data_IF_260536937475
#
_entry.id   IF_260536937475
#
_cell.length_a   1.000
_cell.length_b   1.000
_cell.length_c   1.000
_cell.angle_alpha   90.00
_cell.angle_beta   90.00
_cell.angle_gamma   90.00
#
_symmetry.space_group_name_H-M   'P 1'
#
loop_
_entity.id
_entity.type
_entity.pdbx_description
1 polymer ?
#
# COMPACT_ATOMS: atom_id res chain seq x y z
N UNK A 1 -6.54 -13.90 -3.77
CA UNK A 1 -7.46 -13.87 -5.02
C UNK A 1 -7.99 -15.12 -5.45
N UNK A 2 -9.09 -16.01 -5.62
CA UNK A 2 -9.42 -17.20 -6.28
C UNK A 2 -8.86 -17.99 -7.35
N UNK A 3 -8.14 -18.82 -7.68
CA UNK A 3 -7.57 -19.64 -8.77
C UNK A 3 -8.49 -19.50 -10.27
N UNK A 4 -7.52 -19.03 -10.96
CA UNK A 4 -8.26 -19.14 -12.31
C UNK A 4 -8.39 -19.90 -13.45
N UNK A 5 -7.29 -21.40 -12.88
CA UNK A 5 -7.32 -22.54 -13.36
C UNK A 5 -8.03 -23.58 -12.41
N UNK A 6 -8.19 -24.70 -12.97
CA UNK A 6 -8.52 -25.98 -12.30
C UNK A 6 -7.26 -26.44 -10.97
N UNK A 7 -6.16 -25.60 -10.89
CA UNK A 7 -5.08 -26.08 -9.83
C UNK A 7 -5.96 -25.80 -8.95
N UNK A 8 -6.53 -24.78 -8.40
CA UNK A 8 -7.59 -24.97 -7.45
C UNK A 8 -8.52 -25.80 -6.38
N UNK A 9 -9.01 -26.84 -7.27
CA UNK A 9 -9.68 -28.27 -6.79
C UNK A 9 -11.20 -27.84 -6.82
N UNK A 10 -12.00 -25.88 -6.95
CA UNK A 10 -13.08 -25.90 -6.80
C UNK A 10 -14.04 -24.90 -7.46
N UNK A 11 -14.61 -25.35 -7.65
CA UNK A 11 -15.41 -24.57 -8.72
C UNK A 11 -15.18 -23.33 -9.06
N UNK A 12 -15.44 -22.61 -10.14
CA UNK A 12 -15.15 -21.33 -9.99
C UNK A 12 -16.06 -20.40 -11.05
N UNK A 13 -16.68 -19.21 -10.40
CA UNK A 13 -17.62 -18.56 -10.98
C UNK A 13 -16.72 -17.21 -10.94
N UNK A 14 -17.21 -16.05 -12.16
CA UNK A 14 -16.22 -15.02 -12.42
C UNK A 14 -17.63 -14.14 -12.73
N UNK A 15 -17.22 -12.79 -12.58
CA UNK A 15 -17.75 -11.84 -13.25
C UNK A 15 -17.07 -10.81 -14.21
N UNK A 16 -17.67 -11.20 -15.05
CA UNK A 16 -16.71 -11.29 -16.81
C UNK A 16 -17.23 -9.61 -17.36
N UNK A 17 -16.47 -8.99 -17.52
CA UNK A 17 -16.80 -7.38 -18.04
C UNK A 17 -16.81 -7.46 -19.38
N UNK A 18 -17.93 -7.23 -20.56
CA UNK A 18 -17.90 -7.18 -21.48
C UNK A 18 -18.96 -6.29 -22.10
N UNK A 19 -18.48 -6.07 -23.80
CA UNK A 19 -19.79 -5.08 -24.48
C UNK A 19 -21.00 -5.84 -24.60
N UNK A 20 -21.71 -5.28 -24.40
CA UNK A 20 -23.14 -5.81 -24.38
C UNK A 20 -23.80 -4.79 -25.60
N UNK A 21 -23.93 -5.77 -26.02
CA UNK A 21 -24.42 -5.44 -27.61
C UNK A 21 -26.14 -6.14 -27.92
N UNK A 22 -27.21 -5.31 -27.99
CA UNK A 22 -28.62 -5.76 -28.61
C UNK A 22 -28.98 -5.63 -29.61
N UNK A 23 -29.70 -6.10 -30.54
CA UNK A 23 -30.34 -5.69 -31.40
C UNK A 23 -29.64 -4.58 -32.40
N UNK A 24 -28.30 -5.18 -32.89
CA UNK A 24 -27.42 -4.19 -33.46
C UNK A 24 -26.82 -2.65 -32.67
N UNK A 25 -27.20 -2.70 -31.15
CA UNK A 25 -27.12 -1.37 -30.33
C UNK A 25 -26.21 -1.44 -29.33
N UNK A 26 -24.83 -0.88 -29.16
CA UNK A 26 -23.74 -1.09 -28.06
C UNK A 26 -24.34 -0.08 -26.93
N UNK A 27 -24.54 -0.91 -25.40
CA UNK A 27 -24.78 -0.30 -24.13
C UNK A 27 -23.77 -0.80 -23.57
N UNK A 28 -22.43 -0.35 -23.79
CA UNK A 28 -21.30 -0.10 -23.33
C UNK A 28 -20.66 -1.47 -22.81
N UNK A 29 -19.73 -1.54 -21.37
CA UNK A 29 -18.88 -2.61 -20.82
C UNK A 29 -20.20 -2.92 -19.59
N UNK A 30 -20.66 -4.22 -19.84
CA UNK A 30 -21.33 -4.32 -18.33
C UNK A 30 -21.32 -6.12 -17.92
N UNK A 31 -21.05 -5.81 -16.40
CA UNK A 31 -20.94 -7.00 -16.33
C UNK A 31 -21.61 -8.64 -16.15
N UNK A 32 -21.47 -9.91 -16.50
CA UNK A 32 -22.02 -10.91 -16.72
C UNK A 32 -20.96 -11.81 -15.99
N UNK A 33 -22.13 -12.87 -15.23
CA UNK A 33 -22.01 -14.12 -14.39
C UNK A 33 -21.81 -15.33 -14.76
N UNK A 34 -20.53 -15.70 -14.76
CA UNK A 34 -19.78 -16.91 -15.57
C UNK A 34 -19.45 -17.95 -14.74
N UNK A 35 -19.81 -18.78 -15.09
CA UNK A 35 -19.46 -20.31 -14.79
C UNK A 35 -17.92 -20.69 -15.41
N UNK A 36 -16.48 -20.06 -14.56
CA UNK A 36 -15.51 -20.72 -15.55
C UNK A 36 -15.05 -21.90 -15.32
N UNK A 37 -14.91 -22.82 -14.31
CA UNK A 37 -14.56 -23.96 -14.38
C UNK A 37 -15.62 -24.94 -13.17
N UNK A 38 -15.32 -26.41 -13.09
CA UNK A 38 -16.18 -27.43 -12.28
C UNK A 38 -15.18 -27.62 -10.71
N UNK A 39 -13.91 -27.47 -11.37
CA UNK A 39 -12.77 -27.38 -10.39
C UNK A 39 -12.21 -28.51 -11.19
N UNK A 40 -12.29 -29.01 -11.60
CA UNK A 40 -11.56 -30.13 -12.32
C UNK A 40 -10.84 -30.04 -13.63
N UNK A 41 -12.22 -28.90 -14.43
CA UNK A 41 -12.02 -28.77 -15.59
C UNK A 41 -12.40 -27.43 -15.95
N UNK A 42 -12.23 -26.70 -17.31
CA UNK A 42 -12.97 -25.70 -17.47
C UNK A 42 -14.54 -25.51 -18.52
N UNK A 43 -15.23 -24.93 -17.98
CA UNK A 43 -16.31 -25.23 -18.94
C UNK A 43 -16.19 -25.25 -20.10
N UNK A 44 -17.12 -25.95 -20.94
CA UNK A 44 -17.22 -25.77 -22.78
C UNK A 44 -17.16 -24.03 -23.12
N UNK A 45 -16.19 -24.72 -24.10
CA UNK A 45 -15.60 -23.04 -24.72
C UNK A 45 -14.77 -22.33 -24.28
N UNK A 46 -14.38 -22.59 -22.77
CA UNK A 46 -13.76 -21.68 -22.20
C UNK A 46 -12.33 -22.48 -22.23
N UNK A 47 -11.22 -21.14 -22.10
CA UNK A 47 -9.96 -21.57 -22.21
C UNK A 47 -9.03 -20.71 -21.32
N UNK A 48 -8.35 -20.94 -19.70
CA UNK A 48 -7.92 -20.55 -19.40
C UNK A 48 -5.87 -20.49 -19.42
N UNK A 49 -5.11 -19.98 -19.70
CA UNK A 49 -3.55 -19.86 -19.56
C UNK A 49 -3.49 -19.22 -18.85
N UNK A 50 -2.43 -20.35 -17.63
CA UNK A 50 -1.64 -19.93 -16.67
C UNK A 50 -0.46 -18.50 -17.38
N UNK A 51 -0.33 -17.33 -16.22
CA UNK A 51 0.58 -16.88 -16.23
C UNK A 51 1.90 -17.56 -15.84
N UNK A 52 3.07 -17.37 -16.24
CA UNK A 52 4.53 -17.21 -15.34
C UNK A 52 4.11 -16.36 -13.77
N UNK A 53 4.81 -17.06 -12.60
CA UNK A 53 4.62 -16.60 -11.15
C UNK A 53 5.55 -14.91 -11.41
N UNK A 54 5.06 -13.75 -10.51
CA UNK A 54 5.51 -12.91 -10.49
C UNK A 54 7.20 -12.90 -9.79
N UNK A 55 7.64 -12.19 -9.97
CA UNK A 55 8.72 -12.40 -9.24
C UNK A 55 9.29 -12.34 -7.87
N UNK A 56 9.23 -13.35 -7.08
CA UNK A 56 9.69 -12.80 -5.64
C UNK A 56 8.49 -12.99 -4.69
N UNK A 57 7.25 -12.99 -5.57
CA UNK A 57 6.13 -12.91 -4.57
C UNK A 57 5.32 -14.05 -4.84
N UNK A 58 4.50 -14.26 -3.52
CA UNK A 58 3.32 -15.84 -3.13
C UNK A 58 2.79 -15.93 -4.45
N UNK A 59 2.70 -17.40 -5.08
CA UNK A 59 2.03 -17.17 -6.69
C UNK A 59 0.60 -17.55 -6.58
N UNK A 60 0.24 -15.91 -7.20
CA UNK A 60 -1.30 -16.10 -7.61
C UNK A 60 -1.42 -16.99 -8.73
N UNK A 61 -2.74 -17.72 -9.34
CA UNK A 61 -2.87 -18.45 -10.69
C UNK A 61 -4.04 -17.25 -11.08
N UNK A 62 -2.29 -16.00 -11.74
CA UNK A 62 -2.87 -15.48 -12.90
C UNK A 62 -3.66 -16.18 -14.05
N UNK A 63 -4.21 -15.70 -14.87
CA UNK A 63 -4.33 -16.46 -16.52
C UNK A 63 -4.86 -15.34 -17.70
N UNK A 64 -4.66 -15.72 -18.86
CA UNK A 64 -5.12 -15.41 -19.97
C UNK A 64 -6.48 -16.01 -20.02
N UNK A 65 -7.78 -15.49 -20.10
CA UNK A 65 -9.13 -16.73 -20.11
C UNK A 65 -9.62 -15.58 -21.84
N UNK A 66 -10.14 -16.93 -22.39
CA UNK A 66 -10.66 -16.79 -23.92
C UNK A 66 -11.87 -17.53 -23.26
N UNK A 67 -13.08 -17.18 -24.42
CA UNK A 67 -14.48 -17.51 -24.13
C UNK A 67 -14.81 -17.11 -25.61
N UNK A 68 -15.17 -18.63 -26.22
CA UNK A 68 -15.75 -18.87 -27.77
C UNK A 68 -17.06 -19.39 -27.81
N UNK A 69 -17.87 -17.61 -27.98
CA UNK A 69 -19.52 -18.00 -28.39
C UNK A 69 -20.12 -19.20 -26.91
N UNK A 70 -19.76 -18.83 -25.89
CA UNK A 70 -19.44 -18.98 -24.38
C UNK A 70 -21.47 -18.55 -24.64
N UNK A 71 -22.26 -19.56 -24.36
CA UNK A 71 -23.76 -19.10 -24.45
C UNK A 71 -24.41 -18.75 -22.80
N UNK A 72 -24.99 -18.01 -21.96
CA UNK A 72 -24.83 -17.90 -20.78
C UNK A 72 -26.96 -17.51 -20.64
N UNK A 73 -27.74 -17.51 -20.52
CA UNK A 73 -28.95 -17.36 -19.74
C UNK A 73 -29.05 -15.68 -19.81
N UNK A 74 -30.13 -15.05 -19.87
CA UNK A 74 -30.72 -13.69 -19.79
C UNK A 74 -30.21 -12.91 -18.47
N UNK A 75 -30.44 -14.18 -17.45
CA UNK A 75 -29.92 -13.75 -15.69
C UNK A 75 -28.56 -13.58 -15.39
N UNK A 76 -28.11 -14.15 -16.45
CA UNK A 76 -26.12 -14.07 -16.53
C UNK A 76 -26.13 -12.30 -16.39
N UNK A 77 -26.39 -11.25 -16.91
CA UNK A 77 -26.20 -9.89 -16.83
C UNK A 77 -26.88 -9.25 -15.56
N UNK A 78 -25.60 -9.00 -14.83
CA UNK A 78 -26.22 -8.67 -13.73
C UNK A 78 -26.23 -6.67 -14.05
N UNK A 79 -27.37 -6.38 -13.91
CA UNK A 79 -28.88 -4.80 -14.04
C UNK A 79 -29.23 -5.44 -15.45
N UNK A 80 -29.85 -3.92 -15.59
CA UNK A 80 -30.84 -4.07 -16.63
C UNK A 80 -30.39 -3.76 -17.91
N UNK A 81 -30.80 -4.17 -19.21
CA UNK A 81 -30.57 -4.09 -20.32
C UNK A 81 -30.07 -2.58 -20.87
N UNK A 82 -31.59 -1.87 -20.36
CA UNK A 82 -31.33 -0.56 -20.28
C UNK A 82 -30.23 0.84 -19.90
N UNK A 83 -29.95 0.15 -18.87
CA UNK A 83 -29.23 1.04 -18.02
C UNK A 83 -29.59 2.44 -18.13
N UNK A 84 -29.02 3.60 -17.72
CA UNK A 84 -29.24 5.14 -17.64
C UNK A 84 -29.37 5.89 -18.92
N UNK A 85 -28.68 5.11 -19.54
CA UNK A 85 -28.54 5.69 -21.22
C UNK A 85 -26.77 6.45 -21.01
N UNK A 86 -26.54 6.91 -19.94
CA UNK A 86 -24.86 7.22 -19.74
C UNK A 86 -24.14 5.86 -19.39
N UNK A 87 -23.89 5.93 -21.10
CA UNK A 87 -22.52 4.53 -20.94
C UNK A 87 -21.53 4.70 -19.34
N UNK A 88 -21.18 5.82 -19.37
CA UNK A 88 -20.05 6.15 -18.29
C UNK A 88 -20.40 5.87 -17.16
N UNK A 89 -21.39 6.95 -16.45
CA UNK A 89 -22.25 6.51 -15.63
C UNK A 89 -22.55 5.21 -14.85
N UNK A 90 -23.03 4.47 -16.07
CA UNK A 90 -23.18 2.86 -15.95
C UNK A 90 -22.51 1.99 -15.52
N UNK A 91 -21.00 2.18 -16.54
CA UNK A 91 -20.44 1.58 -15.94
C UNK A 91 -19.24 1.67 -14.81
N UNK A 92 -19.60 3.02 -14.36
CA UNK A 92 -18.51 3.78 -12.84
C UNK A 92 -19.57 2.67 -11.87
N UNK A 93 -21.07 3.41 -12.34
CA UNK A 93 -21.86 2.19 -11.41
C UNK A 93 -21.36 0.28 -11.22
N UNK A 94 -21.18 0.18 -12.24
CA UNK A 94 -20.56 -1.07 -12.32
C UNK A 94 -19.38 -2.01 -11.24
N UNK A 95 -18.73 -0.73 -11.38
CA UNK A 95 -17.49 -0.85 -11.11
C UNK A 95 -17.08 -0.52 -9.44
N UNK A 96 -18.24 -0.13 -8.92
CA UNK A 96 -17.94 1.11 -7.71
C UNK A 96 -17.66 0.24 -6.50
N UNK A 97 -17.57 -1.11 -6.59
CA UNK A 97 -17.25 -2.33 -5.55
C UNK A 97 -15.56 -2.18 -5.69
N UNK A 98 -14.81 -1.62 -6.66
CA UNK A 98 -13.70 -1.37 -7.07
C UNK A 98 -12.27 -0.41 -5.67
N UNK A 99 -13.66 0.55 -5.35
CA UNK A 99 -13.31 1.44 -4.10
C UNK A 99 -13.29 0.80 -2.95
N UNK A 100 -13.60 -0.48 -2.71
CA UNK A 100 -13.66 -1.40 -1.37
C UNK A 100 -12.28 -1.87 -1.52
N UNK A 101 -12.15 -2.67 -2.94
CA UNK A 101 -10.47 -3.42 -2.94
C UNK A 101 -9.71 -2.64 -2.74
N UNK A 102 -9.87 -0.93 -2.98
CA UNK A 102 -8.95 0.25 -2.93
C UNK A 102 -8.20 -0.42 -1.27
N UNK A 103 -9.59 0.00 -0.77
CA UNK A 103 -9.34 0.28 1.21
C UNK A 103 -8.86 -1.08 1.27
N UNK A 104 -8.93 -2.22 1.08
CA UNK A 104 -8.87 -3.41 1.96
C UNK A 104 -7.39 -3.81 1.56
N UNK A 105 -7.16 -3.44 0.10
CA UNK A 105 -5.68 -4.33 -0.32
C UNK A 105 -4.54 -3.65 0.33
N UNK A 106 -5.13 -1.47 0.06
CA UNK A 106 -3.85 -0.87 0.64
C UNK A 106 -4.30 -1.37 2.33
N UNK A 107 -5.32 -1.36 3.33
CA UNK A 107 -5.25 -1.94 4.40
C UNK A 107 -4.22 -3.03 5.11
N UNK A 108 -3.82 -4.23 4.23
CA UNK A 108 -3.12 -4.96 4.32
C UNK A 108 -1.70 -4.21 4.63
N UNK A 109 -1.47 -2.93 3.79
CA UNK A 109 -0.02 -2.26 4.78
C UNK A 109 0.25 -2.56 5.88
N UNK A 110 -0.90 -2.14 7.03
CA UNK A 110 -0.84 -2.71 8.26
C UNK A 110 -0.08 -3.81 8.71
N UNK A 111 -0.73 -4.85 8.90
CA UNK A 111 -0.24 -6.22 9.27
C UNK A 111 1.24 -6.13 8.43
N UNK A 112 1.96 -6.37 7.31
CA UNK A 112 2.48 -5.85 6.64
C UNK A 112 4.07 -5.08 7.29
N UNK A 113 3.74 -4.16 7.75
CA UNK A 113 4.54 -3.38 8.56
C UNK A 113 4.80 -4.23 9.88
N UNK A 114 3.44 -4.44 10.66
CA UNK A 114 3.81 -5.13 12.03
C UNK A 114 5.42 -6.04 12.03
N UNK A 115 4.55 -7.09 10.40
CA UNK A 115 5.78 -8.16 10.43
C UNK A 115 6.96 -7.67 10.18
N UNK A 116 7.03 -7.00 8.99
CA UNK A 116 8.68 -5.81 8.84
C UNK A 116 8.92 -6.01 10.04
N UNK A 117 8.35 -4.62 10.98
CA UNK A 117 9.33 -4.14 11.89
C UNK A 117 9.92 -4.95 12.73
N UNK A 118 8.77 -6.34 13.69
CA UNK A 118 9.52 -7.80 14.31
C UNK A 118 10.27 -8.23 13.75
N UNK A 119 10.30 -8.12 12.08
CA UNK A 119 11.79 -8.93 12.00
C UNK A 119 13.45 -8.42 11.67
N UNK A 120 12.77 -7.10 11.67
CA UNK A 120 13.77 -6.38 11.39
C UNK A 120 14.44 -5.98 12.81
N UNK A 121 13.66 -5.73 13.68
CA UNK A 121 13.86 -5.65 15.30
C UNK A 121 14.61 -6.86 15.48
N UNK A 122 14.21 -8.08 15.38
CA UNK A 122 14.55 -9.19 15.64
C UNK A 122 15.93 -9.59 15.07
N UNK A 123 16.06 -8.96 14.06
CA UNK A 123 17.50 -9.25 13.61
C UNK A 123 18.56 -8.45 13.88
N UNK A 124 17.90 -6.96 13.99
CA UNK A 124 18.90 -6.07 14.61
C UNK A 124 19.19 -6.50 16.20
N UNK A 125 18.52 -6.55 17.13
CA UNK A 125 19.18 -7.68 18.59
C UNK A 125 19.79 -8.69 18.39
N UNK A 126 19.73 -9.35 17.32
CA UNK A 126 20.72 -10.67 17.20
C UNK A 126 22.31 -10.57 16.55
N UNK A 127 22.38 -9.35 15.98
CA UNK A 127 23.26 -9.22 15.02
C UNK A 127 24.08 -7.98 16.17
N UNK A 128 25.44 -8.66 15.82
CA UNK A 128 26.70 -7.87 17.13
C UNK A 128 27.66 -7.59 16.10
N UNK A 129 27.95 -6.49 16.27
CA UNK A 129 29.33 -5.90 15.77
C UNK A 129 30.17 -5.37 16.72
N UNK A 130 31.51 -4.63 16.52
CA UNK A 130 32.19 -4.64 17.72
C UNK A 130 32.17 -3.48 17.56
N UNK A 131 32.08 -3.00 19.20
CA UNK A 131 31.98 -1.34 19.69
C UNK A 131 33.69 -0.59 19.47
N UNK A 132 33.50 0.28 20.22
CA UNK A 132 34.83 0.69 20.45
C UNK A 132 35.81 0.54 21.37
N UNK A 133 35.24 0.07 22.72
CA UNK A 133 35.82 -0.81 23.65
C UNK A 133 36.15 -2.41 23.41
N UNK A 134 36.03 -2.63 22.14
CA UNK A 134 36.09 -3.92 21.29
C UNK A 134 35.38 -4.79 21.86
N UNK A 135 34.42 -4.97 22.51
CA UNK A 135 33.06 -5.55 23.22
C UNK A 135 31.87 -5.68 22.25
N UNK A 136 31.19 -6.67 22.30
CA UNK A 136 30.27 -7.36 20.94
C UNK A 136 29.51 -6.19 21.34
N UNK A 137 28.60 -5.19 20.40
CA UNK A 137 26.98 -4.49 20.70
C UNK A 137 26.10 -4.80 19.54
N UNK A 138 25.07 -4.71 20.08
CA UNK A 138 23.90 -5.56 19.16
C UNK A 138 24.04 -4.06 18.07
N UNK A 139 23.20 -3.99 16.99
CA UNK A 139 22.96 -3.13 15.92
C UNK A 139 21.78 -2.27 16.19
N UNK A 140 21.12 -2.80 17.03
CA UNK A 140 19.68 -2.27 17.54
C UNK A 140 20.46 -0.78 18.38
N UNK A 141 21.48 -0.56 18.88
CA UNK A 141 21.54 0.36 20.15
C UNK A 141 22.15 1.25 19.31
N UNK A 142 22.00 1.18 17.32
CA UNK A 142 22.32 2.40 16.82
C UNK A 142 21.14 3.21 16.16
N UNK A 143 21.22 4.58 16.66
CA UNK A 143 19.93 4.77 15.70
C UNK A 143 19.45 4.97 14.33
N UNK A 144 20.61 5.08 13.49
CA UNK A 144 20.09 4.99 11.91
C UNK A 144 19.63 3.16 11.70
N UNK A 145 19.67 2.13 13.14
CA UNK A 145 19.32 0.92 12.52
C UNK A 145 17.53 0.95 13.38
N UNK A 146 17.16 1.57 14.75
CA UNK A 146 16.24 1.44 15.16
C UNK A 146 14.72 2.51 14.39
N UNK A 147 15.51 3.64 14.10
CA UNK A 147 14.89 4.65 13.55
C UNK A 147 13.67 4.34 12.30
N UNK A 148 14.27 3.62 11.65
CA UNK A 148 13.17 3.08 10.67
C UNK A 148 12.01 2.10 11.19
N UNK A 149 12.70 1.34 12.08
CA UNK A 149 11.57 0.43 13.43
C UNK A 149 10.76 1.61 13.48
N UNK A 150 10.99 1.97 14.44
CA UNK A 150 9.81 3.10 15.12
C UNK A 150 9.01 3.97 14.18
N UNK A 151 9.57 4.03 12.98
CA UNK A 151 8.50 4.86 12.20
C UNK A 151 7.79 4.03 11.33
N UNK A 152 8.11 2.53 11.51
CA UNK A 152 7.13 1.89 11.05
C UNK A 152 6.13 1.39 11.76
N UNK A 153 6.41 1.62 13.62
CA UNK A 153 5.26 1.43 14.43
C UNK A 153 4.54 2.55 14.41
N UNK A 154 5.18 3.70 14.34
CA UNK A 154 4.07 5.18 14.55
C UNK A 154 3.45 4.99 13.19
N UNK A 155 3.57 4.81 12.15
CA UNK A 155 2.84 4.77 10.81
C UNK A 155 1.71 3.27 10.67
N UNK A 156 1.94 2.26 11.27
CA UNK A 156 0.90 1.25 11.60
C UNK A 156 0.06 1.43 12.68
N UNK A 157 0.54 1.77 13.70
CA UNK A 157 -0.55 2.49 14.80
C UNK A 157 -1.59 3.64 14.25
N UNK A 158 -1.32 4.76 13.17
CA UNK A 158 -1.73 5.93 13.08
C UNK A 158 -2.26 5.18 11.81
N UNK A 159 -2.36 4.49 10.53
CA UNK A 159 -2.60 3.61 9.98
C UNK A 159 -3.97 2.41 10.33
N UNK A 160 -3.95 1.94 11.28
CA UNK A 160 -4.68 1.02 12.17
C UNK A 160 -6.39 2.38 12.38
N UNK A 161 -5.73 3.30 13.07
CA UNK A 161 -7.00 4.10 13.30
C UNK A 161 -7.97 4.70 11.92
N UNK A 162 -6.93 5.23 11.05
CA UNK A 162 -7.06 5.75 9.79
C UNK A 162 -8.12 4.75 8.95
N UNK A 163 -7.42 3.94 8.77
CA UNK A 163 -8.21 2.22 7.94
C UNK A 163 -9.91 2.41 9.09
N UNK A 164 -10.60 2.54 10.38
CA UNK A 164 -11.14 1.63 10.69
C UNK A 164 -12.51 3.59 10.55
N UNK A 165 -11.62 4.57 10.92
CA UNK A 165 -12.59 5.59 10.63
C UNK A 165 -12.89 5.54 8.74
N UNK A 166 -11.88 5.29 8.01
CA UNK A 166 -12.11 5.17 6.18
C UNK A 166 -13.02 3.79 6.16
N UNK A 167 -13.11 2.91 6.88
CA UNK A 167 -14.10 1.96 6.50
C UNK A 167 -15.39 2.36 7.00
N UNK A 168 -15.34 2.99 8.26
CA UNK A 168 -16.72 3.70 8.50
C UNK A 168 -17.12 4.68 7.62
N UNK A 169 -16.54 5.28 7.26
CA UNK A 169 -17.18 6.73 6.58
C UNK A 169 -17.13 5.65 4.51
N UNK A 170 -16.82 4.95 4.36
CA UNK A 170 -16.95 3.96 3.55
C UNK A 170 -18.57 3.22 3.73
N UNK A 171 -18.58 2.90 4.64
CA UNK A 171 -19.85 2.11 5.06
C UNK A 171 -20.90 3.12 5.36
N UNK A 172 -20.95 4.09 5.11
CA UNK A 172 -21.99 5.20 5.60
C UNK A 172 -22.53 5.24 3.90
N UNK A 173 -24.03 5.03 3.26
CA UNK A 173 -24.69 5.15 2.32
C UNK A 173 -25.05 6.38 2.52
N UNK A 174 -24.99 7.17 3.23
CA UNK A 174 -25.56 8.81 3.07
C UNK A 174 -24.42 9.58 2.61
N UNK A 175 -23.09 9.22 2.70
CA UNK A 175 -21.97 10.28 1.56
C UNK A 175 -22.04 9.96 0.72
N UNK A 176 -21.69 11.27 -0.61
CA UNK A 176 -21.10 10.85 -1.87
C UNK A 176 -20.33 10.09 -2.29
N UNK A 177 -20.71 8.66 -3.22
CA UNK A 177 -20.29 7.74 -3.57
C UNK A 177 -18.31 8.26 -4.09
N UNK A 178 -18.86 9.56 -4.61
CA UNK A 178 -17.35 9.88 -4.92
C UNK A 178 -16.46 10.47 -4.03
N UNK A 179 -17.30 11.08 -2.95
CA UNK A 179 -16.37 11.16 -1.43
C UNK A 179 -15.62 9.52 -0.52
N UNK A 180 -16.63 8.65 -0.76
CA UNK A 180 -16.26 7.71 -0.05
C UNK A 180 -14.55 7.11 -1.38
N UNK A 181 -15.17 7.08 -2.42
CA UNK A 181 -14.02 6.66 -2.86
C UNK A 181 -12.52 7.57 -2.74
N UNK A 182 -12.92 8.97 -2.81
CA UNK A 182 -11.56 10.02 -2.17
C UNK A 182 -11.08 9.51 -1.17
N UNK A 183 -12.00 8.93 0.20
CA UNK A 183 -11.22 8.57 1.05
C UNK A 183 -10.48 7.48 0.99
N UNK A 184 -10.74 6.35 0.46
CA UNK A 184 -9.97 5.35 0.38
C UNK A 184 -8.57 5.32 -0.95
N UNK A 185 -8.96 6.65 -1.55
CA UNK A 185 -7.57 6.92 -2.61
C UNK A 185 -6.62 7.68 -1.68
N UNK A 186 -7.12 8.42 -0.51
CA UNK A 186 -6.19 8.96 0.29
C UNK A 186 -5.65 8.10 1.32
N UNK A 187 -6.57 7.31 1.75
CA UNK A 187 -6.12 5.99 2.88
C UNK A 187 -5.34 5.21 1.74
N UNK A 188 -5.07 4.93 0.60
CA UNK A 188 -3.86 3.66 0.02
C UNK A 188 -2.95 4.38 -0.42
N UNK A 189 -3.09 6.42 -0.59
CA UNK A 189 -2.12 6.86 -1.19
C UNK A 189 -0.92 6.51 0.16
N UNK A 190 -1.36 7.03 1.62
CA UNK A 190 -0.77 7.45 2.43
C UNK A 190 0.09 6.04 2.83
N UNK A 191 -0.57 4.88 3.01
CA UNK A 191 0.00 3.61 3.11
C UNK A 191 0.88 2.91 2.27
N UNK A 192 0.38 3.29 0.99
CA UNK A 192 1.69 2.50 -0.14
C UNK A 192 2.79 3.25 0.32
N UNK A 193 2.83 4.86 0.14
CA UNK A 193 3.96 5.32 0.56
C UNK A 193 4.87 5.40 2.21
N UNK A 194 4.06 5.20 3.34
CA UNK A 194 4.63 4.69 4.01
C UNK A 194 5.33 3.67 4.22
N UNK A 195 4.14 2.24 3.62
CA UNK A 195 5.00 1.07 3.60
C UNK A 195 5.93 1.02 2.65
N UNK A 196 6.43 1.82 1.37
CA UNK A 196 7.32 1.46 0.66
C UNK A 196 9.10 2.21 0.99
N UNK A 197 8.89 3.36 1.48
CA UNK A 197 9.24 3.91 2.02
C UNK A 197 10.07 3.21 3.87
N UNK A 198 9.34 2.20 4.62
CA UNK A 198 9.95 1.87 5.97
C UNK A 198 10.27 0.15 5.47
N UNK A 199 9.30 -0.20 4.40
CA UNK A 199 10.23 -1.88 4.05
C UNK A 199 11.74 -1.73 3.69
N UNK A 200 11.79 -0.43 2.85
CA UNK A 200 13.09 -0.74 2.30
C UNK A 200 14.00 -0.23 3.13
N UNK A 201 13.72 0.92 3.93
CA UNK A 201 14.78 1.14 4.71
C UNK A 201 15.16 0.13 6.30
N UNK A 202 13.94 -0.60 6.64
CA UNK A 202 14.08 -2.03 7.34
C UNK A 202 14.70 -2.89 6.90
N UNK A 203 14.48 -3.27 5.37
CA UNK A 203 15.29 -4.44 4.63
C UNK A 203 16.99 -3.96 4.11
N UNK A 204 17.21 -2.63 3.96
CA UNK A 204 18.41 -2.37 4.09
C UNK A 204 19.64 -2.53 5.34
N UNK A 205 19.37 -2.36 6.50
CA UNK A 205 19.33 -2.45 8.15
C UNK A 205 19.50 -4.31 8.02
N UNK A 206 18.88 -4.99 7.42
CA UNK A 206 18.69 -6.21 7.54
C UNK A 206 20.00 -6.65 7.06
N UNK A 207 21.02 -6.00 5.62
CA UNK A 207 21.92 -6.47 4.84
C UNK A 207 21.38 -7.29 4.21
N UNK A 208 22.32 -8.61 3.63
CA UNK A 208 22.01 -9.46 2.54
C UNK A 208 20.89 -10.18 2.95
N UNK A 209 20.79 -10.29 4.12
CA UNK A 209 19.75 -11.04 4.84
C UNK A 209 18.22 -11.09 4.76
N UNK A 210 17.98 -9.78 4.43
CA UNK A 210 16.95 -9.29 4.04
C UNK A 210 16.37 -9.70 2.18
N UNK A 211 17.25 -9.79 1.55
CA UNK A 211 17.24 -10.12 -0.27
C UNK A 211 16.87 -11.79 0.04
N UNK A 212 16.73 -12.25 1.00
CA UNK A 212 16.63 -14.10 0.74
C UNK A 212 14.67 -14.09 1.24
N UNK A 213 13.83 -14.93 0.25
CA UNK A 213 12.41 -14.83 0.41
C UNK A 213 12.12 -15.36 1.45
N UNK A 214 12.79 -16.17 2.05
CA UNK A 214 12.73 -16.89 3.43
C UNK A 214 12.65 -15.76 4.65
N UNK A 215 13.38 -14.48 4.70
CA UNK A 215 13.09 -13.61 5.70
C UNK A 215 11.78 -12.31 5.33
N UNK A 216 11.53 -12.88 4.68
CA UNK A 216 9.72 -12.04 4.09
C UNK A 216 10.53 -10.42 3.64
N UNK A 217 11.04 -9.98 4.27
CA UNK A 217 11.19 -8.32 3.56
C UNK A 217 10.53 -7.96 1.96
N UNK A 218 11.84 -8.58 1.49
CA UNK A 218 11.65 -8.30 -0.46
C UNK A 218 10.58 -8.66 -0.65
N UNK A 219 10.19 -10.04 -0.48
CA UNK A 219 9.13 -10.08 -0.74
C UNK A 219 7.71 -9.87 -0.67
N UNK A 220 7.69 -8.94 0.81
CA UNK A 220 6.78 -8.22 1.41
C UNK A 220 6.64 -6.73 -0.15
N UNK A 221 7.60 -6.07 0.15
CA UNK A 221 8.22 -5.26 -0.70
C UNK A 221 7.93 -5.45 -2.42
N UNK A 222 7.84 -6.56 -3.09
CA UNK A 222 7.14 -6.68 -4.13
C UNK A 222 5.70 -6.84 -4.38
N UNK A 223 4.86 -8.16 -3.02
CA UNK A 223 3.81 -7.62 -3.03
C UNK A 223 3.11 -6.22 -3.11
N UNK A 224 3.34 -5.65 -2.21
CA UNK A 224 2.73 -4.51 -2.56
C UNK A 224 3.31 -3.13 -3.54
N UNK A 225 4.05 -3.67 -4.00
CA UNK A 225 4.60 -2.70 -5.55
C UNK A 225 3.28 -3.43 -6.27
N UNK A 226 2.78 -4.53 -6.09
CA UNK A 226 1.74 -4.90 -6.96
C UNK A 226 0.40 -4.17 -6.58
N UNK A 227 0.11 -4.10 -5.23
CA UNK A 227 -1.32 -3.56 -4.90
C UNK A 227 -1.31 -2.35 -4.89
N UNK A 228 0.04 -1.74 -4.83
CA UNK A 228 -0.38 0.10 -5.67
C UNK A 228 -0.46 0.30 -6.77
N UNK A 229 -0.69 -0.62 -8.23
CA UNK A 229 -1.28 -0.87 -9.24
C UNK A 229 -2.85 -1.73 -9.31
N UNK A 230 -3.18 -2.38 -8.28
CA UNK A 230 -3.92 -3.01 -8.20
C UNK A 230 -5.44 -2.25 -7.97
N UNK A 231 -7.11 -2.55 -8.18
CA UNK A 231 -7.82 -2.14 -7.83
C UNK A 231 -7.82 -0.80 -7.77
N UNK A 232 -7.12 -0.08 -8.92
CA UNK A 232 -6.86 1.18 -9.64
C UNK A 232 -5.30 1.70 -9.48
N UNK A 233 -4.34 2.10 -10.57
CA UNK A 233 -3.19 2.57 -10.63
C UNK A 233 -3.26 4.01 -9.69
N UNK A 234 -2.53 3.68 -8.34
CA UNK A 234 -2.30 5.33 -7.45
C UNK A 234 -2.28 6.56 -8.33
N UNK A 235 -1.73 6.53 -9.14
CA UNK A 235 -1.31 7.76 -9.99
C UNK A 235 -2.36 8.10 -10.76
N UNK A 236 -3.45 7.19 -11.31
CA UNK A 236 -4.42 7.58 -12.43
C UNK A 236 -5.49 7.98 -11.05
N UNK A 237 -5.94 6.99 -10.19
CA UNK A 237 -6.99 7.66 -8.39
C UNK A 237 -6.31 8.85 -8.13
N UNK A 238 -5.21 9.45 -7.86
CA UNK A 238 -4.76 10.81 -7.49
C UNK A 238 -5.55 11.29 -8.85
N UNK A 239 -4.91 11.16 -9.69
CA UNK A 239 -5.09 12.47 -10.83
C UNK A 239 -6.87 12.31 -10.91
N UNK A 240 -7.65 11.75 -11.41
CA UNK A 240 -8.88 11.64 -10.90
C UNK A 240 -9.51 12.62 -9.86
N UNK A 241 -9.30 12.22 -8.28
CA UNK A 241 -9.57 12.75 -7.35
C UNK A 241 -8.96 14.25 -7.16
N UNK A 242 -7.42 14.70 -7.01
CA UNK A 242 -7.39 15.90 -7.42
C UNK A 242 -8.05 16.70 -8.39
N UNK A 243 -8.06 16.18 -9.45
CA UNK A 243 -8.78 16.99 -10.47
C UNK A 243 -10.05 17.51 -10.60
N UNK A 244 -10.85 16.19 -9.97
CA UNK A 244 -12.37 16.48 -9.44
C UNK A 244 -12.43 17.53 -8.46
N UNK A 245 -12.12 17.36 -7.93
CA UNK A 245 -11.56 18.55 -6.45
C UNK A 245 -11.28 20.41 -6.71
N UNK A 246 -10.35 20.12 -7.65
CA UNK A 246 -9.95 21.26 -8.35
C UNK A 246 -10.62 22.01 -9.13
N UNK A 247 -11.58 21.07 -9.65
CA UNK A 247 -12.86 21.91 -10.68
C UNK A 247 -14.25 22.14 -9.64
N UNK A 248 -14.12 21.44 -8.59
CA UNK A 248 -15.12 21.78 -7.20
C UNK A 248 -16.11 20.72 -7.79
N UNK A 249 -16.02 19.53 -8.39
CA UNK A 249 -17.19 18.76 -8.90
C UNK A 249 -17.75 18.55 -6.83
N UNK A 250 -17.04 18.07 -6.09
CA UNK A 250 -17.33 17.70 -4.46
C UNK A 250 -16.32 18.64 -3.55
N UNK A 251 -16.38 18.04 -2.62
CA UNK A 251 -14.75 18.21 -1.63
C UNK A 251 -14.79 16.85 -0.67
N UNK A 252 -13.79 17.35 -0.11
CA UNK A 252 -13.46 15.89 0.89
C UNK A 252 -13.27 16.61 2.02
N UNK A 253 -13.98 16.15 3.42
CA UNK A 253 -14.03 16.46 4.42
C UNK A 253 -12.97 17.47 5.13
N UNK A 254 -13.36 18.39 5.54
CA UNK A 254 -12.86 19.78 6.18
C UNK A 254 -11.81 19.02 6.97
N UNK A 255 -10.68 19.84 7.41
CA UNK A 255 -9.79 19.71 8.88
C UNK A 255 -10.56 19.64 9.96
N UNK A 256 -10.68 18.98 10.64
CA UNK A 256 -11.12 18.69 12.47
C UNK A 256 -10.26 20.08 12.79
N UNK A 257 -8.54 20.03 12.78
CA UNK A 257 -7.92 20.66 13.53
C UNK A 257 -7.04 21.87 12.09
N UNK A 258 -7.51 22.45 11.36
CA UNK A 258 -7.13 23.77 10.52
C UNK A 258 -5.92 24.49 10.92
N UNK A 259 -5.64 24.26 11.96
CA UNK A 259 -3.87 25.18 12.91
C UNK A 259 -3.34 24.05 12.72
N UNK A 260 -3.10 22.89 12.73
CA UNK A 260 -2.13 21.71 12.65
C UNK A 260 -0.57 21.87 11.26
N UNK A 261 -0.01 22.09 11.62
CA UNK A 261 1.18 21.68 10.57
C UNK A 261 0.62 21.09 9.33
N UNK A 262 -0.12 19.67 9.37
CA UNK A 262 -0.02 19.19 8.38
C UNK A 262 -1.34 19.98 7.45
N UNK A 263 -2.26 20.16 8.15
CA UNK A 263 -3.53 20.74 7.79
C UNK A 263 -3.33 22.19 7.15
N UNK A 264 -2.29 22.73 7.46
CA UNK A 264 -1.91 23.77 6.72
C UNK A 264 -0.95 23.86 5.61
N UNK A 265 -0.45 22.70 5.20
CA UNK A 265 0.31 21.91 4.45
C UNK A 265 -0.52 21.48 3.48
N UNK A 266 -1.72 20.74 3.79
CA UNK A 266 -2.77 20.56 2.76
C UNK A 266 -3.11 21.71 2.25
N UNK A 267 -3.21 22.30 3.11
CA UNK A 267 -4.38 24.19 2.28
C UNK A 267 -3.69 24.76 1.20
N UNK A 268 -2.12 24.83 1.54
CA UNK A 268 -1.38 25.64 1.16
C UNK A 268 -1.02 24.85 -0.64
N UNK A 269 -1.00 23.77 -0.65
CA UNK A 269 -0.76 22.73 -1.99
C UNK A 269 -1.73 23.00 -2.71
N UNK A 270 -3.61 22.82 -1.71
CA UNK A 270 -4.27 23.03 -2.51
C UNK A 270 -4.57 24.84 -3.52
N UNK A 271 -3.87 25.61 -2.77
CA UNK A 271 -3.87 27.01 -3.03
C UNK A 271 -3.15 26.99 -3.93
N UNK A 272 -1.66 26.19 -4.01
CA UNK A 272 -0.29 26.57 -5.29
C UNK A 272 -1.61 26.04 -6.25
N UNK A 273 -2.01 24.51 -6.04
CA UNK A 273 -2.90 23.71 -7.52
C UNK A 273 -3.77 24.56 -8.07
N UNK A 274 -4.56 25.51 -7.11
CA UNK A 274 -5.75 26.02 -7.48
C UNK A 274 -4.91 27.10 -8.54
N UNK A 275 -4.35 28.55 -8.22
CA UNK A 275 -3.40 29.46 -8.92
C UNK A 275 -2.92 28.87 -10.17
N UNK A 276 -2.48 27.79 -10.14
CA UNK A 276 -1.81 27.11 -11.24
C UNK A 276 -3.00 26.99 -12.56
N UNK A 277 -4.19 26.35 -11.76
CA UNK A 277 -4.91 26.07 -12.86
C UNK A 277 -5.84 27.02 -13.13
N UNK A 278 -6.23 28.55 -12.71
CA UNK A 278 -6.66 29.88 -13.01
C UNK A 278 -5.72 30.39 -13.64
N UNK A 279 -3.74 30.70 -13.44
CA UNK A 279 -3.24 31.43 -13.80
C UNK A 279 -2.67 30.35 -15.26
N UNK A 280 -2.51 29.68 -15.13
CA UNK A 280 -1.92 29.06 -16.42
C UNK A 280 -2.70 28.08 -17.35
N UNK A 281 -3.70 27.41 -16.62
CA UNK A 281 -3.89 26.68 -17.27
C UNK A 281 -6.34 27.28 -17.76
N UNK A 282 -5.91 28.63 -17.15
CA UNK A 282 -7.20 28.96 -17.39
C UNK A 282 -8.77 28.34 -17.21
N UNK A 283 -8.51 27.75 -16.36
CA UNK A 283 -9.54 26.61 -15.49
C UNK A 283 -9.98 25.22 -16.44
N UNK A 284 -9.31 25.33 -17.75
CA UNK A 284 -8.87 24.05 -17.92
C UNK A 284 -8.08 23.01 -17.82
N UNK A 285 -8.79 22.16 -17.22
CA UNK A 285 -8.00 20.63 -16.63
C UNK A 285 -7.91 19.92 -17.93
N UNK A 286 -7.89 19.96 -18.94
CA UNK A 286 -7.68 19.51 -20.51
C UNK A 286 -6.51 20.22 -20.73
N UNK A 287 -5.85 20.77 -20.89
CA UNK A 287 -4.95 22.12 -21.23
C UNK A 287 -3.41 21.24 -21.16
N UNK A 288 -2.55 21.55 -21.83
CA UNK A 288 -1.59 20.99 -22.17
C UNK A 288 -0.73 21.75 -20.80
N UNK A 289 -0.78 22.86 -20.32
CA UNK A 289 -0.30 23.71 -18.98
C UNK A 289 -1.14 22.98 -17.32
N UNK A 290 -2.16 22.22 -17.74
CA UNK A 290 -2.46 21.21 -16.82
C UNK A 290 -2.26 20.07 -16.63
N UNK A 291 -2.03 19.47 -17.55
CA UNK A 291 -0.51 18.44 -18.20
C UNK A 291 0.59 18.73 -17.52
N UNK A 292 1.27 19.66 -17.68
CA UNK A 292 2.99 20.03 -17.34
C UNK A 292 2.71 20.13 -16.18
N UNK A 293 1.75 21.22 -15.67
CA UNK A 293 1.86 21.57 -14.29
C UNK A 293 1.43 21.29 -12.89
N UNK A 294 0.19 20.35 -13.49
CA UNK A 294 -0.93 19.95 -12.43
C UNK A 294 -0.84 18.53 -12.07
N UNK A 295 -0.87 17.54 -13.11
CA UNK A 295 -1.12 16.30 -13.20
C UNK A 295 0.36 15.75 -11.82
N UNK A 296 1.41 16.50 -12.76
CA UNK A 296 2.70 15.58 -11.36
C UNK A 296 2.19 15.96 -10.02
N UNK A 297 1.78 16.92 -9.78
CA UNK A 297 1.22 17.75 -8.28
C UNK A 297 -0.01 16.64 -8.01
N UNK A 298 -0.97 16.12 -8.60
CA UNK A 298 -2.10 15.18 -8.41
C UNK A 298 -1.61 14.40 -6.66
N UNK A 299 -0.21 13.36 -7.25
CA UNK A 299 -0.24 12.10 -6.12
C UNK A 299 0.35 12.97 -4.53
N UNK A 300 0.99 13.99 -4.42
CA UNK A 300 1.51 15.33 -4.00
C UNK A 300 0.16 15.99 -2.82
N UNK A 301 -0.95 16.15 -3.58
CA UNK A 301 -2.26 16.94 -3.27
C UNK A 301 -3.12 15.63 -2.48
N UNK A 302 -3.32 14.37 -3.11
CA UNK A 302 -3.99 13.49 -2.36
C UNK A 302 -3.11 12.66 -1.16
N UNK A 303 -2.03 12.56 -1.27
CA UNK A 303 -1.25 12.43 0.30
C UNK A 303 -1.50 13.41 1.42
N UNK A 304 -1.21 14.32 0.89
CA UNK A 304 -1.55 15.76 1.61
C UNK A 304 -2.97 15.55 2.59
N UNK A 305 -4.15 15.49 1.39
CA UNK A 305 -5.40 14.94 2.87
C UNK A 305 -5.53 13.62 3.02
N UNK A 306 -4.78 12.56 2.81
CA UNK A 306 -4.36 11.82 3.68
C UNK A 306 -3.55 11.76 4.66
N UNK A 307 -2.33 12.87 4.74
CA UNK A 307 -1.63 12.85 5.80
C UNK A 307 -2.41 13.44 6.80
N UNK A 308 -3.26 14.28 6.62
CA UNK A 308 -4.02 15.19 7.42
C UNK A 308 -5.03 14.07 8.19
N UNK A 309 -5.76 13.43 7.28
CA UNK A 309 -7.01 12.51 7.71
C UNK A 309 -6.18 11.41 8.26
N UNK A 310 -5.35 10.90 8.62
CA UNK A 310 -4.47 9.88 9.15
C UNK A 310 -4.19 10.42 10.41
N UNK A 311 -3.94 11.45 10.65
CA UNK A 311 -3.08 12.72 11.35
C UNK A 311 -4.36 12.48 12.81
N UNK A 312 -5.90 13.22 12.07
CA UNK A 312 -7.05 13.28 12.46
C UNK A 312 -7.55 11.91 13.31
N UNK A 313 -7.45 11.03 12.58
CA UNK A 313 -8.20 9.49 12.90
C UNK A 313 -7.02 8.99 14.15
N UNK A 314 -6.03 9.41 13.94
CA UNK A 314 -5.07 9.05 15.25
C UNK A 314 -5.45 10.32 16.53
N UNK A 315 -5.67 11.07 16.29
CA UNK A 315 -6.08 11.53 17.46
C UNK A 315 -7.77 11.30 17.90
N UNK A 316 -8.22 11.54 16.96
CA UNK A 316 -9.81 10.86 17.37
C UNK A 316 -9.95 9.32 18.60
N UNK A 317 -9.21 8.67 17.74
CA UNK A 317 -9.03 7.66 18.31
C UNK A 317 -8.13 7.07 19.56
N UNK A 318 -7.09 8.34 19.40
CA UNK A 318 -6.79 8.34 21.40
C UNK A 318 -5.24 7.10 21.22
N UNK A 319 -4.45 7.55 19.37
CA UNK A 319 -3.49 6.57 19.62
C UNK A 319 -2.45 7.51 20.79
N UNK A 320 -1.35 6.65 21.28
CA UNK A 320 -0.35 7.03 22.00
C UNK A 320 0.17 8.32 21.67
N UNK A 321 -0.01 9.61 22.62
CA UNK A 321 0.63 10.65 21.60
C UNK A 321 2.05 10.72 21.37
N UNK A 322 2.82 9.51 21.98
CA UNK A 322 4.45 9.78 21.16
C UNK A 322 4.37 9.38 20.02
N UNK A 323 3.61 8.17 19.64
CA UNK A 323 3.51 7.55 18.44
C UNK A 323 2.48 8.52 17.54
N UNK A 324 1.84 9.85 17.73
CA UNK A 324 1.69 10.40 16.75
C UNK A 324 2.97 11.58 16.77
N UNK A 325 3.02 11.72 17.56
CA UNK A 325 4.38 12.63 17.72
C UNK A 325 5.29 12.31 16.31
N UNK A 326 6.15 11.26 16.33
CA UNK A 326 6.81 11.08 15.54
C UNK A 326 6.24 10.26 14.41
N UNK A 327 4.88 10.31 14.11
CA UNK A 327 3.94 9.96 13.22
C UNK A 327 3.96 11.38 11.89
N UNK A 328 3.50 12.53 13.15
CA UNK A 328 3.85 14.09 12.28
C UNK A 328 5.33 14.27 11.96
N UNK A 329 6.31 13.83 12.81
CA UNK A 329 7.68 14.22 12.45
C UNK A 329 8.40 13.63 10.91
N UNK A 330 7.52 12.57 10.63
CA UNK A 330 7.63 11.68 9.58
C UNK A 330 7.06 12.51 8.19
N UNK A 331 5.87 12.70 8.89
CA UNK A 331 5.07 13.75 7.38
C UNK A 331 5.78 14.61 7.17
N UNK A 332 6.12 15.37 8.08
CA UNK A 332 6.71 17.32 7.66
C UNK A 332 8.23 16.80 7.06
N UNK A 333 8.78 15.60 7.61
CA UNK A 333 9.81 15.35 6.91
C UNK A 333 9.96 14.81 5.71
N UNK A 334 8.29 14.49 5.10
CA UNK A 334 8.51 14.45 3.01
C UNK A 334 8.28 15.36 2.72
N UNK A 335 8.10 16.84 3.02
CA UNK A 335 8.02 18.22 3.16
C UNK A 335 8.77 19.33 3.22
N UNK A 336 10.10 18.99 4.04
CA UNK A 336 10.47 20.09 5.05
C UNK A 336 11.08 21.34 4.48
N UNK A 337 10.74 21.51 3.11
CA UNK A 337 11.18 22.88 2.56
C UNK A 337 9.71 24.06 3.10
N UNK A 338 8.49 23.42 2.38
CA UNK A 338 7.45 23.84 2.75
C UNK A 338 7.13 23.90 4.35
N UNK A 339 7.75 23.53 5.02
CA UNK A 339 7.74 23.64 6.18
C UNK A 339 8.68 24.67 7.10
N UNK A 340 9.80 24.68 6.16
CA UNK A 340 10.79 25.52 6.86
C UNK A 340 10.37 27.00 6.00
N UNK A 341 9.89 27.41 4.97
CA UNK A 341 9.51 28.09 4.39
C UNK A 341 8.30 29.20 4.81
N UNK A 342 7.40 28.29 5.28
CA UNK A 342 6.01 28.85 5.27
C UNK A 342 5.61 28.30 6.52
N UNK A 343 5.80 26.73 6.78
CA UNK A 343 5.10 26.67 8.21
C UNK A 343 6.31 26.62 10.08
N UNK A 344 6.96 27.69 9.68
CA UNK A 344 8.04 28.08 10.76
C UNK A 344 8.76 27.33 11.38
N UNK A 345 9.08 26.16 10.80
CA UNK A 345 9.55 24.92 11.14
C UNK A 345 10.74 24.55 10.69
N UNK A 346 12.01 25.48 11.15
CA UNK A 346 13.12 25.72 10.17
C UNK A 346 13.84 23.88 10.49
N UNK A 347 14.90 23.84 9.88
CA UNK A 347 15.42 22.42 9.54
C UNK A 347 15.91 21.60 11.09
N UNK A 348 16.62 22.56 11.92
CA UNK A 348 16.85 22.26 13.46
C UNK A 348 16.01 21.81 14.18
N UNK A 349 14.67 22.38 14.19
CA UNK A 349 13.49 22.25 14.39
C UNK A 349 13.03 20.91 14.22
N UNK A 350 12.54 20.71 12.82
CA UNK A 350 12.63 19.35 12.18
C UNK A 350 13.12 18.43 12.61
N UNK A 351 14.66 18.84 12.66
CA UNK A 351 15.08 17.54 13.14
C UNK A 351 15.13 16.88 14.94
N UNK A 352 15.26 18.30 15.59
CA UNK A 352 14.61 18.28 16.91
C UNK A 352 13.51 17.53 17.40
N UNK A 353 12.27 17.53 16.67
CA UNK A 353 11.18 16.99 16.63
C UNK A 353 11.57 15.22 16.44
N UNK A 354 12.16 15.02 15.39
CA UNK A 354 12.41 13.66 15.24
C UNK A 354 13.13 13.12 16.53
N UNK A 355 13.92 13.85 16.75
CA UNK A 355 15.02 13.22 17.63
C UNK A 355 14.56 13.23 19.23
N UNK A 356 13.44 13.62 19.21
CA UNK A 356 12.63 13.68 21.10
C UNK A 356 11.65 12.72 20.61
N UNK A 357 10.78 12.77 19.69
CA UNK A 357 9.69 11.66 19.75
C UNK A 357 10.28 10.26 19.49
N UNK A 358 11.72 9.95 18.96
CA UNK A 358 12.01 8.48 19.28
C UNK A 358 12.93 8.50 20.36
N UNK A 359 13.49 9.41 20.89
CA UNK A 359 14.36 9.24 22.00
C UNK A 359 13.08 8.88 23.22
N UNK A 360 11.50 9.22 22.87
CA UNK A 360 10.79 9.08 24.41
C UNK A 360 9.82 7.86 24.01
N UNK A 361 10.25 6.81 22.49
CA UNK A 361 9.89 5.96 22.33
C UNK A 361 10.62 4.88 22.03
N UNK A 362 12.07 4.81 22.18
CA UNK A 362 13.20 3.99 22.11
C UNK A 362 13.16 2.59 22.62
N UNK A 363 12.54 3.55 24.44
CA UNK A 363 13.02 2.70 25.68
C UNK A 363 11.35 1.53 25.83
N UNK A 364 10.45 1.25 24.79
CA UNK A 364 9.39 1.02 25.00
C UNK A 364 9.67 0.00 23.62
N UNK A 365 10.37 0.13 22.63
CA UNK A 365 10.48 -0.59 21.18
C UNK A 365 10.19 -1.99 21.75
N UNK A 366 10.54 -2.82 22.68
CA UNK A 366 10.63 -4.12 22.92
C UNK A 366 9.39 -4.44 23.31
N UNK A 367 8.54 -3.70 24.66
CA UNK A 367 7.61 -3.94 24.80
C UNK A 367 6.55 -3.57 23.48
N UNK A 368 6.05 -2.78 22.26
CA UNK A 368 5.98 -2.71 21.40
C UNK A 368 6.34 -4.19 20.25
N UNK A 369 7.12 -4.61 20.26
CA UNK A 369 7.28 -5.85 19.35
C UNK A 369 6.62 -6.78 19.97
N UNK A 370 6.71 -6.83 21.29
CA UNK A 370 5.93 -7.96 21.91
C UNK A 370 4.29 -8.04 21.78
N UNK A 371 4.13 -6.79 22.11
CA UNK A 371 2.27 -6.24 21.99
C UNK A 371 2.02 -6.81 20.71
N UNK A 372 2.73 -6.35 19.62
CA UNK A 372 2.18 -6.64 18.38
C UNK A 372 1.62 -8.01 18.04
N UNK A 373 1.96 -9.00 18.80
CA UNK A 373 2.24 -10.26 18.65
C UNK A 373 2.54 -10.86 17.75
N UNK A 374 3.47 -10.04 16.71
CA UNK A 374 3.61 -10.82 15.16
C UNK A 374 4.78 -11.98 15.44
N UNK A 375 5.44 -12.31 16.85
CA UNK A 375 6.44 -13.45 16.78
C UNK A 375 5.46 -14.88 16.40
N UNK A 376 4.16 -14.94 16.70
CA UNK A 376 2.99 -16.12 16.07
C UNK A 376 3.18 -16.21 14.81
N UNK A 377 3.15 -15.12 13.95
CA UNK A 377 3.37 -15.05 12.39
C UNK A 377 4.76 -14.92 11.47
N UNK A 378 5.76 -14.32 12.48
CA UNK A 378 7.26 -14.45 12.04
C UNK A 378 7.73 -15.74 11.49
N UNK A 379 7.89 -15.99 10.34
CA UNK A 379 8.49 -17.16 10.04
C UNK A 379 9.67 -16.92 9.43
N UNK A 380 10.52 -16.05 9.57
CA UNK A 380 11.75 -15.21 8.74
C UNK A 380 13.06 -16.41 9.69
N UNK A 381 13.69 -16.91 9.51
CA UNK A 381 15.03 -17.61 9.67
C UNK A 381 15.76 -16.51 10.60
N UNK A 382 15.92 -15.35 10.42
CA UNK A 382 16.81 -14.63 10.69
C UNK A 382 16.10 -13.77 12.22
N UNK A 383 14.64 -14.09 12.37
CA UNK A 383 14.20 -13.60 13.68
C UNK A 383 14.57 -13.94 14.87
N UNK A 384 15.19 -15.60 15.02
CA UNK A 384 15.74 -15.92 16.29
C UNK A 384 16.52 -17.10 16.06
N UNK A 385 17.11 -17.48 17.09
CA UNK A 385 18.23 -18.99 16.44
C UNK A 385 17.76 -20.13 16.75
N UNK A 386 16.14 -20.64 17.07
CA UNK A 386 15.50 -21.68 16.89
C UNK A 386 14.73 -21.74 15.24
N UNK A 387 14.44 -20.49 15.02
CA UNK A 387 14.22 -20.27 13.42
C UNK A 387 15.36 -20.86 12.56
N UNK A 388 16.16 -20.08 12.63
CA UNK A 388 17.77 -19.83 12.27
C UNK A 388 18.33 -21.43 11.98
N UNK A 389 18.45 -22.61 12.96
CA UNK A 389 18.66 -23.72 13.53
C UNK A 389 17.86 -25.06 12.37
N UNK A 390 16.62 -24.48 12.67
CA UNK A 390 15.28 -25.20 11.56
C UNK A 390 15.61 -25.01 10.57
N UNK A 391 15.72 -23.84 10.04
CA UNK A 391 16.10 -23.65 8.41
C UNK A 391 17.12 -24.07 8.17
N UNK A 392 18.13 -23.92 8.58
CA UNK A 392 20.02 -24.36 8.16
C UNK A 392 19.36 -26.35 8.23
N UNK A 393 18.79 -26.81 9.11
CA UNK A 393 18.68 -28.18 9.29
C UNK A 393 17.73 -28.90 8.04
N UNK A 394 16.74 -28.07 7.82
CA UNK A 394 16.40 -28.59 6.25
C UNK A 394 16.74 -28.16 4.73
N UNK A 395 18.05 -27.37 5.08
CA UNK A 395 18.82 -27.48 3.65
C UNK A 395 19.84 -28.23 3.03
N UNK A 396 19.13 -28.29 1.82
CA UNK A 396 20.33 -29.17 1.09
C UNK A 396 21.60 -29.47 1.32
N UNK A 397 22.43 -30.57 1.83
CA UNK A 397 23.83 -30.29 2.36
C UNK A 397 24.24 -30.93 1.19
N UNK A 398 25.42 -30.47 0.31
CA UNK A 398 26.46 -30.92 -0.32
C UNK A 398 27.80 -31.45 0.56
N UNK A 399 28.11 -32.79 0.67
CA UNK A 399 29.78 -33.12 1.40
C UNK A 399 30.53 -33.94 0.32
N UNK A 400 31.80 -33.43 0.71
CA UNK A 400 32.51 -34.18 -0.32
C UNK A 400 34.37 -34.47 0.16
N UNK A 401 34.63 -35.33 0.10
CA UNK A 401 36.04 -35.84 -0.06
C UNK A 401 37.13 -34.99 -0.61
N UNK A 402 36.55 -34.00 -1.49
CA UNK A 402 37.19 -33.84 -2.47
C UNK A 402 38.32 -33.23 -2.41
N UNK A 403 39.97 -33.10 -2.85
CA UNK A 403 40.97 -32.83 -3.12
C UNK A 403 41.92 -32.32 -3.94
N UNK A 404 41.27 -30.68 -4.44
CA UNK A 404 41.44 -30.24 -5.69
C UNK A 404 42.85 -30.24 -5.42
N UNK A 405 43.87 -30.62 -6.57
CA UNK A 405 45.06 -29.75 -6.31
C UNK A 405 44.72 -28.46 -7.62
N UNK A 406 44.72 -27.30 -7.44
CA UNK A 406 44.19 -26.17 -8.29
C UNK A 406 45.74 -25.87 -8.96
N UNK A 407 46.78 -26.51 -8.30
CA UNK A 407 48.32 -26.09 -8.68
C UNK A 407 49.08 -27.04 -9.45
N UNK A 408 48.77 -28.11 -9.04
CA UNK A 408 49.49 -29.63 -10.30
C UNK A 408 49.10 -29.69 -11.59
N UNK A 409 48.26 -27.98 -12.17
CA UNK A 409 48.07 -28.43 -13.37
C UNK A 409 48.84 -26.92 -14.32
N UNK A 410 49.45 -26.01 -13.24
CA UNK A 410 50.33 -24.63 -13.59
C UNK A 410 51.55 -25.29 -13.67
#
# INVERSE_FOLDING_TARGET
MPPATPRGGIPVVAIVMARLVAEGNDFGVRPFLVQIGDGNQMCKNIISKALPTRTGTHPIDHTITYFNHVRLPRSALLGSIEGTGDKRADFASAIHRVAVGTLCISGSVIPFLKVASYVADQYSRNRLVTGHDGNPISVIEFRTQNLPILYAVAQYSVLESFFVSAAGSFGDMSLDPRVRHGIATAFKAVAINHFSKSIKAMNERCGWHGHFAHNQLLQLELEMRGASTAQGDLRVLAIRLASELLIGRYKMPPPSSPTSFIAQHEAALFSEAKSLLQNSAQGNHRSESFNRNILPLCLPLVKAIGYRMAFEAAQEANVEPKLVQLYEAGVIKEGPAWYAEQGGLCRDVQREMESQAVDDLLPHLQNMMQESGMQDYCNAPMASKALWDGFVGRLETFKGNASPDLLARL
#
